data_IF_414344609612
#
_entry.id   IF_414344609612
#
_cell.length_a   1.000
_cell.length_b   1.000
_cell.length_c   1.000
_cell.angle_alpha   90.00
_cell.angle_beta   90.00
_cell.angle_gamma   90.00
#
_symmetry.space_group_name_H-M   'P 1'
#
loop_
_entity.id
_entity.type
_entity.pdbx_description
1 polymer ?
#
# COMPACT_ATOMS: atom_id res chain seq x y z
N UNK A 1 -7.44 16.05 -26.11
CA UNK A 1 -6.56 15.60 -26.77
C UNK A 1 -5.61 14.96 -25.40
N UNK A 2 -6.39 13.62 -25.22
CA UNK A 2 -5.41 13.05 -24.14
C UNK A 2 -4.50 12.10 -24.47
N UNK A 3 -3.07 12.67 -24.35
CA UNK A 3 -2.09 11.67 -24.78
C UNK A 3 -2.26 10.17 -24.10
N UNK A 4 -2.07 9.18 -25.16
CA UNK A 4 -2.18 7.83 -24.95
C UNK A 4 -0.61 7.90 -24.70
N UNK A 5 -0.29 7.34 -23.15
CA UNK A 5 1.08 7.44 -22.60
C UNK A 5 0.97 5.41 -22.47
N UNK A 6 1.60 5.31 -23.94
CA UNK A 6 2.19 4.09 -24.72
C UNK A 6 3.37 3.70 -23.31
N UNK A 7 3.19 2.73 -23.42
CA UNK A 7 4.13 1.62 -22.05
C UNK A 7 5.29 1.91 -23.01
N UNK A 8 6.28 2.45 -22.89
CA UNK A 8 7.43 3.07 -23.70
C UNK A 8 8.48 1.49 -23.87
N UNK A 9 9.31 1.61 -24.98
CA UNK A 9 10.46 1.23 -24.65
C UNK A 9 11.15 0.87 -23.82
N UNK A 10 11.68 0.03 -22.96
CA UNK A 10 11.80 -0.43 -21.86
C UNK A 10 11.36 -0.97 -20.81
N UNK A 11 9.69 -1.12 -20.86
CA UNK A 11 9.37 -2.21 -20.02
C UNK A 11 9.36 -4.26 -19.99
N UNK A 12 9.54 -4.76 -19.34
CA UNK A 12 9.73 -6.08 -19.63
C UNK A 12 8.99 -6.74 -20.22
N UNK A 13 8.86 -7.42 -21.50
CA UNK A 13 7.65 -7.96 -21.93
C UNK A 13 7.32 -8.89 -21.46
N UNK A 14 8.28 -10.09 -20.91
CA UNK A 14 8.13 -11.30 -20.29
C UNK A 14 6.89 -10.78 -18.57
N UNK A 15 7.94 -10.19 -18.10
CA UNK A 15 6.83 -9.43 -16.95
C UNK A 15 5.06 -9.18 -17.34
N UNK A 16 5.28 -8.31 -18.40
CA UNK A 16 3.93 -8.20 -18.73
C UNK A 16 2.80 -9.38 -19.29
N UNK A 17 3.60 -10.22 -19.98
CA UNK A 17 2.98 -10.88 -20.29
C UNK A 17 2.39 -12.24 -19.28
N UNK A 18 3.28 -12.15 -18.18
CA UNK A 18 2.96 -12.90 -16.83
C UNK A 18 2.04 -12.57 -16.12
N UNK A 19 1.78 -11.03 -16.06
CA UNK A 19 1.06 -10.18 -15.75
C UNK A 19 -0.25 -9.95 -16.14
N UNK A 20 -0.26 -9.91 -17.16
CA UNK A 20 -1.66 -10.22 -18.00
C UNK A 20 -2.47 -11.44 -17.20
N UNK A 21 -1.61 -12.63 -17.58
CA UNK A 21 -2.10 -13.53 -17.52
C UNK A 21 -2.45 -14.39 -15.61
N UNK A 22 -1.69 -13.90 -15.09
CA UNK A 22 -2.10 -13.40 -13.36
C UNK A 22 -3.69 -12.49 -13.34
N UNK A 23 -3.64 -12.19 -14.11
CA UNK A 23 -5.27 -11.25 -14.08
C UNK A 23 -6.42 -12.29 -13.91
N UNK A 24 -6.37 -13.17 -14.88
CA UNK A 24 -7.05 -14.59 -14.71
C UNK A 24 -7.22 -15.80 -13.88
N UNK A 25 -6.63 -14.83 -12.71
CA UNK A 25 -6.26 -15.82 -11.34
C UNK A 25 -7.69 -15.48 -10.64
N UNK A 26 -8.73 -14.42 -11.28
CA UNK A 26 -9.51 -13.85 -10.59
C UNK A 26 -9.92 -13.45 -9.29
N UNK A 27 -8.50 -12.98 -8.57
CA UNK A 27 -8.27 -12.07 -7.46
C UNK A 27 -9.62 -11.08 -7.33
N UNK A 28 -10.20 -10.60 -6.27
CA UNK A 28 -10.85 -9.91 -5.99
C UNK A 28 -10.84 -8.72 -5.15
N UNK A 29 -10.87 -7.42 -5.77
CA UNK A 29 -10.09 -6.53 -5.24
C UNK A 29 -11.00 -6.49 -4.23
N UNK A 30 -12.02 -6.90 -3.62
CA UNK A 30 -12.77 -6.79 -2.20
C UNK A 30 -12.39 -7.95 -0.93
N UNK A 31 -10.95 -8.80 -1.09
CA UNK A 31 -10.79 -9.95 -0.38
C UNK A 31 -10.93 -9.10 0.94
N UNK A 32 -11.22 -9.87 1.77
CA UNK A 32 -10.81 -9.81 3.58
C UNK A 32 -9.58 -9.64 3.77
N UNK A 33 -8.92 -8.61 4.55
CA UNK A 33 -7.55 -8.47 4.91
C UNK A 33 -7.30 -8.47 6.09
N UNK A 34 -6.19 -8.90 7.09
CA UNK A 34 -5.84 -8.66 8.42
C UNK A 34 -6.39 -9.19 9.31
N UNK A 35 -7.02 -8.20 9.76
CA UNK A 35 -6.99 -8.47 11.10
C UNK A 35 -8.79 -8.03 11.67
N UNK A 36 -9.49 -8.73 12.67
CA UNK A 36 -10.62 -7.98 13.39
C UNK A 36 -10.39 -7.05 14.21
N UNK A 37 -10.95 -5.68 13.16
CA UNK A 37 -10.89 -4.39 13.74
C UNK A 37 -11.29 -3.90 14.98
N UNK A 38 -12.48 -4.19 15.63
CA UNK A 38 -12.32 -3.68 16.85
C UNK A 38 -11.39 -4.38 17.92
N UNK A 39 -11.02 -5.57 17.76
CA UNK A 39 -10.21 -5.87 18.64
C UNK A 39 -8.52 -5.51 18.54
N UNK A 40 -8.43 -5.15 17.08
CA UNK A 40 -7.31 -4.59 16.78
C UNK A 40 -7.14 -2.99 17.58
N UNK A 41 -8.46 -2.51 17.60
CA UNK A 41 -8.27 -1.16 18.17
C UNK A 41 -8.45 -0.68 19.55
N UNK A 42 -8.82 -1.50 20.22
CA UNK A 42 -8.84 -1.62 21.66
C UNK A 42 -7.85 -1.53 22.37
N UNK A 43 -8.01 0.30 23.22
CA UNK A 43 -7.68 0.54 24.19
C UNK A 43 -6.63 1.39 23.27
N UNK A 44 -6.14 1.88 21.95
CA UNK A 44 -5.62 2.89 21.32
C UNK A 44 -6.05 4.35 21.59
N UNK A 45 -5.25 4.55 21.85
CA UNK A 45 -5.24 6.64 22.44
C UNK A 45 -5.60 6.96 21.41
N UNK A 46 -6.98 8.08 21.41
CA UNK A 46 -7.82 8.74 20.39
C UNK A 46 -8.53 7.75 19.61
N UNK A 47 -8.47 6.50 19.62
CA UNK A 47 -9.51 5.38 19.14
C UNK A 47 -10.63 5.00 19.99
N UNK A 48 -11.82 5.19 19.31
CA UNK A 48 -13.39 4.70 19.71
C UNK A 48 -13.66 3.67 18.59
N UNK A 49 -12.90 2.30 19.64
CA UNK A 49 -13.11 0.99 19.14
C UNK A 49 -14.57 0.51 19.00
N UNK A 50 -15.71 1.25 19.38
CA UNK A 50 -17.22 0.36 19.73
C UNK A 50 -17.41 1.15 18.66
N UNK A 51 -17.14 1.42 18.00
CA UNK A 51 -17.65 1.96 16.32
C UNK A 51 -17.23 1.34 15.24
N UNK A 52 -15.93 0.23 15.12
CA UNK A 52 -15.32 -0.78 14.52
C UNK A 52 -16.54 -1.59 14.79
N UNK A 53 -16.36 -2.54 13.55
CA UNK A 53 -17.06 -4.35 13.55
C UNK A 53 -16.15 -5.38 13.78
N UNK A 54 -16.79 -5.74 14.83
CA UNK A 54 -16.01 -6.99 15.11
C UNK A 54 -15.21 -7.94 14.95
N UNK A 55 -15.71 -7.83 13.47
CA UNK A 55 -14.90 -8.62 12.23
C UNK A 55 -13.69 -8.63 11.34
N UNK A 56 -13.29 -8.53 10.30
CA UNK A 56 -12.05 -7.91 9.72
C UNK A 56 -13.32 -7.33 8.54
N UNK A 57 -12.37 -6.29 8.38
CA UNK A 57 -12.83 -5.48 7.11
C UNK A 57 -12.56 -6.02 5.89
N UNK A 58 -13.52 -5.77 4.23
CA UNK A 58 -13.21 -5.83 3.09
C UNK A 58 -12.59 -4.41 2.84
N UNK A 59 -11.48 -4.10 1.24
CA UNK A 59 -11.33 -3.04 0.91
C UNK A 59 -12.68 -1.80 0.94
N UNK A 60 -14.01 -2.07 0.11
CA UNK A 60 -14.97 -1.51 -0.15
C UNK A 60 -15.25 -0.95 1.86
N UNK A 61 -16.02 -1.78 2.35
CA UNK A 61 -16.29 -1.22 3.85
C UNK A 61 -15.02 -0.25 4.42
N UNK A 62 -13.77 -0.46 4.18
CA UNK A 62 -13.06 0.35 4.18
C UNK A 62 -12.96 1.99 3.69
N UNK A 63 -13.19 1.73 2.48
CA UNK A 63 -13.63 3.27 1.86
C UNK A 63 -15.13 3.72 2.29
N UNK A 64 -15.97 3.36 2.94
CA UNK A 64 -17.14 3.63 3.13
C UNK A 64 -16.85 4.08 4.53
N UNK A 65 -16.04 3.79 5.31
CA UNK A 65 -15.61 4.09 6.73
C UNK A 65 -14.86 5.80 6.18
N UNK A 66 -14.03 5.21 5.39
CA UNK A 66 -13.39 6.74 5.58
C UNK A 66 -13.98 7.90 4.75
N UNK A 67 -15.04 7.80 4.30
CA UNK A 67 -16.23 8.61 3.83
C UNK A 67 -16.87 8.81 5.19
N UNK A 68 -17.39 8.61 6.11
CA UNK A 68 -18.18 9.12 7.15
C UNK A 68 -17.55 9.97 8.36
N UNK A 69 -18.02 11.10 7.75
CA UNK A 69 -17.58 12.19 8.81
C UNK A 69 -17.96 12.03 10.50
N UNK A 70 -18.98 11.21 10.84
CA UNK A 70 -19.19 10.62 12.12
C UNK A 70 -17.77 9.91 12.81
N UNK A 71 -17.00 9.59 12.14
CA UNK A 71 -16.16 8.94 12.82
C UNK A 71 -14.92 9.55 12.62
N UNK A 72 -14.27 9.52 13.63
CA UNK A 72 -12.81 10.41 14.03
C UNK A 72 -11.39 9.67 12.92
N UNK A 73 -10.84 10.52 12.15
CA UNK A 73 -9.69 10.04 11.35
C UNK A 73 -8.85 8.79 11.81
N UNK A 74 -8.69 9.08 13.21
CA UNK A 74 -7.86 7.66 14.10
C UNK A 74 -8.38 6.40 14.13
N UNK A 75 -9.85 6.67 14.21
CA UNK A 75 -10.47 5.66 14.40
C UNK A 75 -10.31 4.57 12.88
N UNK A 76 -10.45 5.39 11.69
CA UNK A 76 -10.46 4.83 10.74
C UNK A 76 -9.44 4.31 10.15
N UNK A 77 -8.16 5.09 10.63
CA UNK A 77 -6.86 4.57 10.44
C UNK A 77 -6.38 3.62 11.46
N UNK A 78 -6.88 3.43 12.60
CA UNK A 78 -7.17 2.08 13.35
C UNK A 78 -7.37 0.63 12.37
N UNK A 79 -8.53 1.19 11.35
CA UNK A 79 -9.31 -0.16 11.13
C UNK A 79 -8.42 -0.20 9.32
N UNK A 80 -8.18 0.61 9.18
CA UNK A 80 -7.07 0.54 7.84
C UNK A 80 -5.34 0.02 8.89
N UNK A 81 -5.04 0.44 9.56
CA UNK A 81 -3.57 -0.33 9.99
C UNK A 81 -4.38 -1.91 10.48
N UNK A 82 -5.13 -2.29 10.70
CA UNK A 82 -5.63 -3.75 10.93
C UNK A 82 -5.97 -4.23 9.83
N UNK A 83 -6.33 -3.99 8.89
CA UNK A 83 -6.59 -4.51 7.59
C UNK A 83 -4.87 -4.52 6.78
N UNK A 84 -4.32 -3.79 6.80
CA UNK A 84 -2.85 -3.78 6.76
C UNK A 84 -2.17 -4.71 7.45
N UNK A 85 -2.64 -5.46 8.14
CA UNK A 85 -1.98 -5.97 8.99
C UNK A 85 -0.73 -5.82 10.12
N UNK A 86 -1.16 -4.91 10.72
CA UNK A 86 0.14 -4.02 11.65
C UNK A 86 -0.13 -4.93 12.50
N UNK A 87 1.75 -4.66 12.88
CA UNK A 87 1.83 -5.97 14.20
C UNK A 87 1.37 -5.23 15.53
N UNK A 88 0.60 -5.45 16.68
CA UNK A 88 -0.27 -5.22 17.89
C UNK A 88 0.67 -4.36 18.58
N UNK A 89 2.25 -5.32 18.92
CA UNK A 89 2.89 -4.68 19.43
C UNK A 89 3.07 -3.13 19.16
N UNK A 90 3.15 -2.84 17.81
CA UNK A 90 3.84 -1.09 17.61
C UNK A 90 2.31 -0.24 17.64
N UNK A 91 1.37 -1.00 17.33
CA UNK A 91 0.16 -0.29 17.76
C UNK A 91 -0.45 1.14 18.63
N UNK A 92 0.34 0.40 20.18
CA UNK A 92 -0.21 1.32 20.94
C UNK A 92 1.01 2.97 20.97
N UNK A 93 1.62 2.38 20.85
CA UNK A 93 2.85 3.74 20.70
C UNK A 93 2.71 4.40 19.48
N UNK A 94 2.69 4.04 17.83
CA UNK A 94 2.33 5.06 16.93
C UNK A 94 0.93 5.57 17.52
N UNK A 95 -0.11 5.15 18.10
CA UNK A 95 -1.12 6.46 18.22
C UNK A 95 -1.04 6.86 19.45
N UNK A 96 -0.51 6.72 20.22
CA UNK A 96 0.33 7.31 21.22
C UNK A 96 0.83 8.89 20.55
N UNK A 97 1.28 8.60 19.33
CA UNK A 97 2.79 9.30 18.68
C UNK A 97 1.37 10.48 17.82
N UNK A 98 0.17 10.26 17.95
CA UNK A 98 -0.93 11.05 16.95
C UNK A 98 -0.69 12.50 17.41
N UNK A 99 -0.50 12.76 18.13
CA UNK A 99 -0.32 14.46 18.46
C UNK A 99 1.16 14.94 17.81
N UNK A 100 1.76 13.70 17.52
CA UNK A 100 3.69 14.18 16.81
C UNK A 100 3.24 14.49 15.11
N UNK A 101 2.18 14.90 14.94
CA UNK A 101 1.82 15.47 13.18
C UNK A 101 1.08 14.73 12.61
N UNK A 102 1.37 12.99 12.85
CA UNK A 102 0.79 11.88 11.88
C UNK A 102 -0.60 12.06 11.61
N UNK A 103 -1.43 12.42 12.29
CA UNK A 103 -2.95 12.35 12.73
C UNK A 103 -3.35 13.76 11.81
N UNK A 104 -2.61 15.11 11.82
CA UNK A 104 -2.92 16.16 11.11
C UNK A 104 -2.54 16.00 9.75
N UNK A 105 -1.73 15.19 9.09
CA UNK A 105 -1.71 14.37 8.16
C UNK A 105 -2.67 14.00 7.42
N UNK A 106 -2.98 13.00 8.23
CA UNK A 106 -4.18 12.24 8.06
C UNK A 106 -5.69 12.69 7.87
N UNK A 107 -5.57 13.43 8.49
CA UNK A 107 -6.71 14.58 8.55
C UNK A 107 -7.14 15.18 7.16
N UNK A 108 -5.82 15.79 6.99
CA UNK A 108 -5.85 16.86 5.31
C UNK A 108 -5.94 15.91 4.35
N UNK A 109 -5.76 14.47 4.37
CA UNK A 109 -5.73 13.52 3.19
C UNK A 109 -7.15 14.02 3.14
N UNK A 110 -7.91 13.28 4.46
CA UNK A 110 -9.20 12.84 4.41
C UNK A 110 -10.07 13.90 4.17
N UNK A 111 -9.52 15.09 4.34
CA UNK A 111 -9.94 16.13 4.12
C UNK A 111 -10.22 16.61 2.25
N UNK A 112 -8.97 16.00 2.07
CA UNK A 112 -9.05 16.33 0.53
C UNK A 112 -7.72 17.87 0.24
N UNK A 113 -7.25 18.22 1.25
CA UNK A 113 -6.78 19.07 1.71
C UNK A 113 -5.14 18.83 1.60
N UNK A 114 -4.52 17.54 1.23
CA UNK A 114 -3.13 16.80 0.87
C UNK A 114 -3.19 15.82 -0.14
N UNK A 115 -2.78 16.07 -1.66
CA UNK A 115 -2.73 15.24 -2.68
C UNK A 115 -1.94 14.05 -2.27
N UNK A 116 -1.62 12.99 -2.94
CA UNK A 116 -1.12 11.84 -2.77
C UNK A 116 0.32 12.02 -2.45
N UNK A 117 1.04 13.17 -3.54
CA UNK A 117 2.35 13.72 -3.29
C UNK A 117 3.12 14.54 -2.19
N UNK A 118 2.10 15.09 -1.89
CA UNK A 118 1.78 15.93 -0.30
C UNK A 118 2.44 15.38 0.89
N UNK A 119 0.94 14.56 0.98
CA UNK A 119 1.01 13.65 1.64
C UNK A 119 1.96 12.57 2.18
N UNK A 120 2.78 11.71 1.30
CA UNK A 120 4.08 11.01 0.46
C UNK A 120 4.89 11.81 1.67
N UNK A 121 5.34 13.36 1.21
CA UNK A 121 6.22 13.97 1.50
C UNK A 121 6.21 14.90 3.14
N UNK A 122 5.31 14.53 3.70
CA UNK A 122 4.89 15.17 5.42
C UNK A 122 5.05 13.92 5.63
N UNK A 123 4.65 12.53 5.32
CA UNK A 123 4.96 11.22 6.61
C UNK A 123 6.42 10.66 6.07
N UNK A 124 7.34 11.11 5.13
CA UNK A 124 8.52 10.46 4.84
C UNK A 124 9.24 11.47 6.01
N UNK A 125 8.74 13.49 6.16
CA UNK A 125 9.28 14.18 6.91
C UNK A 125 9.40 13.59 8.97
N UNK A 126 7.95 12.77 8.74
CA UNK A 126 7.78 12.84 10.24
C UNK A 126 8.53 11.64 10.34
N UNK A 127 8.65 10.49 9.10
CA UNK A 127 9.92 9.24 9.45
C UNK A 127 11.04 9.45 9.56
N UNK A 128 12.08 10.46 9.02
CA UNK A 128 13.23 10.99 9.04
C UNK A 128 13.42 11.64 10.63
N UNK A 129 12.31 12.11 11.04
CA UNK A 129 12.78 12.88 12.14
C UNK A 129 12.54 12.16 13.26
N UNK A 130 11.80 10.51 13.13
CA UNK A 130 11.75 9.29 13.94
C UNK A 130 10.77 9.63 14.83
N UNK A 131 9.47 10.66 14.48
CA UNK A 131 8.09 10.51 14.96
C UNK A 131 7.21 9.19 14.22
N UNK A 132 7.51 8.97 13.45
CA UNK A 132 6.54 7.27 12.75
C UNK A 132 7.00 6.19 13.21
N UNK A 133 6.71 6.05 15.16
CA UNK A 133 7.66 4.60 15.08
C UNK A 133 6.25 3.53 14.54
N UNK A 134 7.28 2.27 14.34
CA UNK A 134 6.81 0.86 13.73
C UNK A 134 5.90 0.86 12.32
N UNK A 135 6.46 2.36 11.74
CA UNK A 135 5.42 3.13 10.58
C UNK A 135 6.14 2.89 9.63
N UNK A 136 6.18 2.47 8.23
CA UNK A 136 7.63 3.18 6.98
C UNK A 136 6.47 3.02 5.44
N UNK A 137 7.24 3.29 4.49
CA UNK A 137 6.33 3.66 3.58
C UNK A 137 5.05 2.72 3.27
N UNK A 138 5.26 1.47 3.59
CA UNK A 138 4.51 0.33 3.62
C UNK A 138 3.27 0.71 4.02
N UNK A 139 2.84 1.05 4.99
CA UNK A 139 2.13 1.65 6.24
C UNK A 139 1.61 2.74 5.86
N UNK A 140 2.07 4.37 5.77
CA UNK A 140 1.56 5.55 5.85
C UNK A 140 1.18 5.60 4.20
N UNK A 141 1.32 4.60 3.02
CA UNK A 141 1.09 4.56 1.57
C UNK A 141 -0.68 3.81 1.66
N UNK A 142 -0.65 3.03 2.93
CA UNK A 142 -2.38 2.98 3.55
C UNK A 142 -3.22 4.12 3.59
N UNK A 143 -2.43 4.64 4.55
CA UNK A 143 -3.42 5.69 5.05
C UNK A 143 -3.49 6.85 3.65
N UNK A 144 -2.64 7.15 2.70
CA UNK A 144 -2.78 7.49 1.46
C UNK A 144 -3.74 7.37 0.79
N UNK A 145 -3.84 5.72 0.31
CA UNK A 145 -4.97 5.18 -0.25
C UNK A 145 -6.28 5.01 0.20
N UNK A 146 -6.61 4.88 1.28
CA UNK A 146 -7.80 4.73 1.96
C UNK A 146 -8.42 5.85 2.57
N UNK A 147 -7.45 7.13 2.68
CA UNK A 147 -8.02 8.36 3.20
C UNK A 147 -8.25 9.58 2.01
N UNK A 148 -7.66 9.55 0.84
CA UNK A 148 -7.65 10.06 -0.14
C UNK A 148 -9.09 10.01 -0.96
N UNK A 149 -9.74 10.79 -0.68
CA UNK A 149 -10.70 11.07 -1.48
C UNK A 149 -11.14 10.60 -2.98
N UNK A 150 -12.07 9.38 -3.38
CA UNK A 150 -12.40 8.49 -4.61
C UNK A 150 -11.89 9.53 -5.74
N UNK A 151 -11.09 9.48 -6.47
CA UNK A 151 -10.92 10.81 -8.08
C UNK A 151 -12.33 11.04 -8.01
N UNK A 152 -12.26 12.28 -8.39
CA UNK A 152 -12.77 13.09 -9.10
C UNK A 152 -11.96 13.16 -10.79
N UNK A 153 -12.22 13.56 -11.86
CA UNK A 153 -11.68 14.28 -13.23
C UNK A 153 -10.37 14.94 -12.58
N UNK A 154 -10.21 15.47 -11.36
CA UNK A 154 -8.73 16.28 -11.11
C UNK A 154 -8.15 16.02 -9.86
N UNK A 155 -8.52 14.63 -9.39
CA UNK A 155 -7.59 14.12 -8.46
C UNK A 155 -6.92 12.63 -8.70
N UNK A 156 -6.07 12.48 -8.59
CA UNK A 156 -5.67 11.26 -9.04
C UNK A 156 -5.48 10.09 -7.93
N UNK A 157 -5.63 8.49 -8.45
CA UNK A 157 -5.37 7.27 -7.57
C UNK A 157 -4.46 7.26 -6.70
N UNK A 158 -4.47 7.37 -5.58
CA UNK A 158 -3.32 6.89 -4.76
C UNK A 158 -2.99 5.30 -4.85
N UNK A 159 -2.00 4.59 -4.61
CA UNK A 159 -1.73 3.48 -4.50
C UNK A 159 -0.93 2.90 -3.58
N UNK A 160 -1.05 1.64 -2.89
CA UNK A 160 -0.56 0.98 -1.52
C UNK A 160 1.06 0.38 -2.25
N UNK A 161 1.80 1.35 -1.62
CA UNK A 161 3.69 0.66 -2.29
C UNK A 161 4.09 -0.22 -0.99
N UNK A 162 3.44 -1.15 -1.13
CA UNK A 162 4.37 -1.81 -0.46
C UNK A 162 5.52 -3.17 -1.09
N UNK A 163 5.98 -3.92 -0.02
CA UNK A 163 7.10 -4.86 -0.62
C UNK A 163 6.68 -5.41 -2.02
N UNK A 164 5.50 -6.08 -1.95
CA UNK A 164 5.02 -6.30 -3.07
C UNK A 164 4.74 -5.77 -4.37
N UNK A 165 3.92 -4.71 -4.38
CA UNK A 165 3.67 -3.61 -5.33
C UNK A 165 4.58 -3.45 -5.54
N UNK A 166 5.94 -2.67 -4.69
CA UNK A 166 7.37 -2.15 -5.13
C UNK A 166 8.06 -3.36 -5.82
N UNK A 167 8.26 -4.70 -5.32
CA UNK A 167 8.78 -5.61 -6.68
C UNK A 167 7.75 -5.63 -7.91
N UNK A 168 6.83 -5.58 -7.84
CA UNK A 168 6.00 -6.26 -8.98
C UNK A 168 5.85 -4.63 -10.35
N UNK A 169 6.04 -3.54 -9.67
CA UNK A 169 6.10 -2.41 -10.49
C UNK A 169 7.71 -2.38 -11.40
N UNK A 170 9.03 -2.57 -10.07
CA UNK A 170 10.00 -2.81 -10.77
C UNK A 170 10.39 -3.54 -12.15
N UNK A 171 9.70 -5.31 -11.85
CA UNK A 171 10.02 -5.82 -12.73
C UNK A 171 9.17 -5.70 -14.35
N UNK A 172 7.68 -4.99 -13.93
CA UNK A 172 6.96 -4.84 -15.02
C UNK A 172 7.62 -3.46 -16.39
N UNK A 173 8.30 -2.30 -15.16
CA UNK A 173 8.99 -1.47 -16.13
C UNK A 173 10.52 -1.96 -16.10
N UNK A 174 11.31 -2.97 -15.93
CA UNK A 174 12.57 -3.36 -16.20
C UNK A 174 13.50 -2.75 -15.51
N UNK A 175 13.40 -2.05 -14.51
CA UNK A 175 14.28 -1.15 -13.37
C UNK A 175 13.99 -0.72 -12.07
N UNK A 176 14.94 -0.40 -10.99
CA UNK A 176 14.72 0.33 -9.99
C UNK A 176 13.76 1.44 -10.24
N UNK A 177 12.57 1.94 -10.21
CA UNK A 177 11.78 2.54 -9.37
C UNK A 177 11.59 2.51 -8.21
N UNK A 178 10.77 1.71 -7.69
CA UNK A 178 10.14 1.62 -6.29
C UNK A 178 12.03 1.23 -5.46
N UNK A 179 12.72 2.03 -4.83
CA UNK A 179 13.95 1.54 -3.69
C UNK A 179 13.95 0.41 -2.75
N UNK A 180 13.94 -0.38 -2.38
CA UNK A 180 13.91 -1.58 -1.98
C UNK A 180 15.26 -1.84 -0.83
N UNK A 181 14.71 -1.92 0.44
CA UNK A 181 15.58 -2.69 1.03
C UNK A 181 16.13 -4.22 1.21
N UNK A 182 17.11 -4.91 0.67
CA UNK A 182 17.06 -6.29 0.80
C UNK A 182 17.82 -6.46 2.08
N UNK A 183 16.91 -7.84 2.89
CA UNK A 183 17.81 -8.36 3.95
C UNK A 183 18.14 -9.88 3.41
N UNK A 184 19.27 -10.35 3.55
CA UNK A 184 19.63 -11.89 3.05
C UNK A 184 19.40 -12.74 4.99
N UNK A 185 18.82 -13.45 4.65
CA UNK A 185 18.82 -14.57 6.38
C UNK A 185 19.34 -15.84 5.58
N UNK A 186 20.75 -16.59 6.39
CA UNK A 186 21.04 -17.58 5.79
C UNK A 186 20.46 -18.56 7.05
N UNK A 187 19.85 -20.03 6.67
CA UNK A 187 19.79 -20.99 7.53
C UNK A 187 20.74 -22.06 7.62
N UNK A 188 20.93 -22.59 8.85
CA UNK A 188 21.76 -23.69 8.70
C UNK A 188 21.33 -24.94 7.34
N UNK A 189 22.12 -25.72 7.13
CA UNK A 189 22.00 -26.15 5.61
C UNK A 189 20.83 -25.78 4.31
N UNK A 190 20.92 -24.48 4.59
CA UNK A 190 20.86 -23.66 3.21
C UNK A 190 21.29 -23.79 2.33
N UNK A 191 21.03 -24.45 0.85
CA UNK A 191 21.51 -24.06 -0.18
C UNK A 191 21.60 -22.67 -0.88
N UNK A 192 21.12 -22.13 -0.75
CA UNK A 192 20.96 -20.76 -0.79
C UNK A 192 19.98 -19.87 0.31
N UNK A 193 20.46 -18.47 0.43
CA UNK A 193 20.17 -17.30 1.51
C UNK A 193 18.67 -17.17 0.99
N UNK A 194 17.74 -17.13 1.89
CA UNK A 194 16.66 -16.42 2.09
C UNK A 194 16.58 -14.96 1.99
N UNK A 195 15.92 -14.07 1.27
CA UNK A 195 15.60 -12.68 0.83
C UNK A 195 14.75 -11.88 1.55
N UNK A 196 14.44 -11.03 2.21
CA UNK A 196 13.15 -10.17 2.56
C UNK A 196 13.33 -9.21 1.87
N UNK A 197 12.05 -8.44 1.64
CA UNK A 197 12.25 -6.69 0.71
C UNK A 197 10.93 -6.11 1.87
N UNK A 198 11.80 -4.60 1.98
CA UNK A 198 11.17 -3.75 2.54
C UNK A 198 11.18 -2.64 1.55
N UNK A 199 10.37 -1.92 1.23
CA UNK A 199 9.92 -0.22 0.81
C UNK A 199 11.02 0.32 1.88
N UNK A 200 12.16 1.15 0.92
CA UNK A 200 12.95 1.26 1.30
C UNK A 200 12.92 2.64 1.74
N UNK A 201 12.86 3.79 3.12
CA UNK A 201 12.84 4.94 3.41
C UNK A 201 13.14 6.15 2.39
N UNK A 202 14.24 5.58 1.68
CA UNK A 202 14.99 6.43 0.51
C UNK A 202 13.73 6.92 -0.36
N UNK A 203 12.61 5.92 -0.58
CA UNK A 203 11.60 6.77 -1.68
C UNK A 203 10.97 8.04 -0.84
N UNK A 204 11.12 9.26 -2.06
CA UNK A 204 10.92 10.29 -1.88
C UNK A 204 9.13 10.35 -2.57
N UNK A 205 8.63 11.79 -2.15
CA UNK A 205 7.55 12.00 -3.15
C UNK A 205 7.68 11.80 -4.17
N UNK A 206 8.63 12.16 -5.07
CA UNK A 206 8.87 11.94 -6.79
C UNK A 206 8.75 10.78 -6.95
N UNK A 207 9.47 9.42 -6.02
CA UNK A 207 9.32 8.47 -6.28
C UNK A 207 7.86 7.53 -6.08
N UNK A 208 7.04 8.00 -5.30
CA UNK A 208 5.88 8.12 -4.94
C UNK A 208 5.07 8.12 -5.85
N UNK A 209 5.11 9.68 -6.49
CA UNK A 209 4.13 10.20 -7.73
C UNK A 209 4.31 9.53 -8.90
N UNK A 210 5.49 8.86 -9.07
CA UNK A 210 6.46 8.00 -10.32
C UNK A 210 5.70 6.76 -10.32
N UNK A 211 5.73 6.37 -9.17
CA UNK A 211 5.36 4.54 -9.34
C UNK A 211 3.69 4.92 -9.66
N UNK A 212 3.07 5.66 -8.54
CA UNK A 212 1.44 5.77 -8.65
C UNK A 212 1.02 6.06 -10.28
N UNK A 213 1.59 6.83 -10.50
CA UNK A 213 1.40 7.42 -11.96
C UNK A 213 2.19 6.36 -13.06
N UNK A 214 3.10 5.51 -12.87
CA UNK A 214 3.44 4.21 -13.69
C UNK A 214 1.94 2.73 -13.44
N UNK A 215 1.37 3.00 -12.47
CA UNK A 215 0.06 2.26 -11.93
C UNK A 215 -0.71 2.95 -12.64
N UNK A 216 -1.04 3.81 -12.53
CA UNK A 216 -2.48 4.25 -13.49
C UNK A 216 -2.51 3.94 -15.05
N UNK A 217 -0.67 3.77 -15.78
CA UNK A 217 -0.72 3.58 -16.99
C UNK A 217 -0.77 2.06 -17.16
N UNK A 218 -0.26 1.14 -16.24
CA UNK A 218 -0.77 -0.42 -16.60
C UNK A 218 -2.51 -0.63 -15.82
N UNK A 219 -3.05 0.37 -14.99
CA UNK A 219 -4.51 0.04 -15.43
C UNK A 219 -4.69 0.65 -16.33
N UNK A 220 -4.84 1.41 -17.43
CA UNK A 220 -5.24 1.55 -18.93
C UNK A 220 -5.21 0.96 -19.19
N UNK A 221 -4.05 0.26 -19.63
CA UNK A 221 -3.30 -0.59 -20.34
C UNK A 221 -3.44 -2.29 -20.35
N UNK A 222 -3.98 -2.45 -18.97
CA UNK A 222 -4.79 -3.90 -18.62
C UNK A 222 -6.34 -3.67 -18.62
N UNK A 223 -6.93 -3.04 -18.58
CA UNK A 223 -8.42 -2.27 -18.56
C UNK A 223 -9.08 -2.78 -17.40
N UNK A 224 -8.04 -1.99 -16.45
CA UNK A 224 -8.48 -2.56 -15.14
C UNK A 224 -8.99 -1.37 -13.98
N UNK A 225 -9.85 -1.51 -13.28
CA UNK A 225 -10.37 -0.52 -11.51
C UNK A 225 -9.47 0.03 -11.34
N UNK A 226 -8.81 0.88 -10.45
CA UNK A 226 -8.06 1.34 -9.63
C UNK A 226 -7.62 0.45 -8.10
N UNK A 227 -8.48 -0.11 -7.89
CA UNK A 227 -8.74 -1.26 -6.69
C UNK A 227 -8.48 -2.55 -7.85
N UNK A 228 -8.45 -3.25 -8.97
CA UNK A 228 -7.99 -3.95 -9.44
C UNK A 228 -6.59 -3.95 -9.99
N UNK A 229 -6.25 -3.32 -10.06
CA UNK A 229 -4.25 -2.96 -10.58
C UNK A 229 -3.97 -3.29 -9.37
N UNK A 230 -4.16 -2.31 -7.93
CA UNK A 230 -3.45 -2.33 -6.90
C UNK A 230 -3.60 -4.23 -6.11
N UNK A 231 -4.93 -4.22 -6.08
CA UNK A 231 -5.00 -6.13 -5.66
C UNK A 231 -4.11 -6.83 -6.58
N UNK A 232 -3.79 -6.70 -7.73
CA UNK A 232 -2.83 -7.72 -8.70
C UNK A 232 -1.57 -7.48 -8.42
N UNK A 233 -0.82 -6.29 -8.81
CA UNK A 233 0.08 -5.98 -8.30
C UNK A 233 0.52 -7.04 -6.74
N UNK A 234 -0.26 -6.64 -5.59
CA UNK A 234 -0.35 -7.05 -4.32
C UNK A 234 -0.03 -8.69 -4.40
N UNK A 235 -1.24 -9.29 -5.14
CA UNK A 235 -1.26 -10.10 -5.35
C UNK A 235 -1.47 -11.50 -4.59
N UNK A 236 -1.95 -12.56 -4.44
CA UNK A 236 -1.89 -13.25 -3.66
C UNK A 236 -1.29 -13.67 -2.96
N UNK A 237 -0.75 -14.27 -1.62
CA UNK A 237 0.16 -14.76 -0.80
C UNK A 237 0.08 -16.47 -0.35
N UNK A 238 0.86 -16.43 0.44
CA UNK A 238 0.38 -17.40 1.74
C UNK A 238 0.94 -19.15 0.87
N UNK A 239 0.28 -20.02 1.37
CA UNK A 239 0.13 -21.56 1.00
C UNK A 239 -0.21 -21.57 -0.49
N UNK A 240 -1.18 -21.01 -0.90
CA UNK A 240 -1.69 -21.23 -2.24
C UNK A 240 -1.43 -19.85 -2.99
N UNK A 241 -0.18 -19.07 -3.65
CA UNK A 241 0.54 -18.15 -4.11
C UNK A 241 -0.47 -18.36 -5.52
N UNK A 242 -0.79 -16.80 -5.92
CA UNK A 242 -1.18 -16.68 -7.16
C UNK A 242 -0.02 -16.81 -8.41
N UNK A 243 -0.58 -17.15 -9.73
CA UNK A 243 0.47 -17.16 -10.76
C UNK A 243 1.62 -15.86 -10.51
N UNK A 244 0.79 -14.67 -10.53
CA UNK A 244 2.14 -13.63 -10.95
C UNK A 244 2.54 -13.26 -9.74
N UNK A 245 2.14 -13.66 -8.13
CA UNK A 245 3.40 -13.68 -7.38
C UNK A 245 3.98 -14.86 -6.68
N UNK A 246 4.37 -15.86 -7.93
CA UNK A 246 5.50 -16.71 -8.25
C UNK A 246 6.16 -16.30 -9.12
N UNK A 247 5.50 -15.28 -10.04
CA UNK A 247 6.63 -14.80 -10.98
C UNK A 247 7.43 -14.15 -10.42
N UNK A 248 6.88 -13.09 -9.57
CA UNK A 248 7.81 -11.92 -8.88
C UNK A 248 8.56 -12.60 -7.87
N UNK A 249 8.52 -13.34 -7.15
CA UNK A 249 9.58 -14.26 -6.35
C UNK A 249 10.61 -14.63 -7.13
N UNK A 250 10.17 -15.50 -8.54
CA UNK A 250 11.51 -15.85 -9.00
C UNK A 250 12.37 -14.64 -10.04
N UNK A 251 11.38 -13.64 -10.13
CA UNK A 251 12.09 -12.71 -11.21
C UNK A 251 12.38 -11.81 -10.18
N UNK A 252 12.20 -11.58 -8.98
CA UNK A 252 12.38 -10.18 -8.24
C UNK A 252 14.27 -9.99 -8.53
N UNK A 253 15.01 -9.25 -8.41
CA UNK A 253 16.40 -8.44 -8.13
C UNK A 253 16.36 -8.55 -6.77
N UNK A 254 17.86 -9.16 -6.31
CA UNK A 254 18.26 -9.21 -5.41
C UNK A 254 19.39 -8.65 -4.62
#
# INVERSE_FOLDING_TARGET
>A
MKNAHTLSSGCNVAALAAFAEGTKDGLHPDDIGGKAVQSFARGLKHVDSARLPQDQMTRSELFFLAKDTSIDTSTVSAAIMAWGGMNQRYSPKFFDTAKDGWLEIADGIRKGDLDRGAAYARFAGLRDESNLYGVGPAYFTKLIYFLTPRPSEDCPNAYIMDQWAGCSINLLIGHELVKMDVTRTWKAGAKKAGSSFRVSDANTAVEYEDFCSKVDVLRVHFDLSPDQVDRQMIATGGKKKSSWRNYVIENRRT
#
